data_IF_740916261755
#
_entry.id   IF_740916261755
#
_cell.length_a   1.000
_cell.length_b   1.000
_cell.length_c   1.000
_cell.angle_alpha   90.00
_cell.angle_beta   90.00
_cell.angle_gamma   90.00
#
_symmetry.space_group_name_H-M   'P 1'
#
loop_
_entity.id
_entity.type
_entity.pdbx_description
1 polymer ?
#
# COMPACT_ATOMS: atom_id res chain seq x y z
N UNK A 1 6.87 -18.99 -4.28
CA UNK A 1 7.86 -17.76 -3.46
C UNK A 1 7.31 -16.76 -4.71
N UNK A 2 6.71 -15.48 -4.48
CA UNK A 2 6.47 -14.46 -5.51
C UNK A 2 7.13 -13.17 -5.26
N UNK A 3 7.64 -12.02 -6.34
CA UNK A 3 8.52 -11.09 -5.85
C UNK A 3 7.26 -10.06 -5.75
N UNK A 4 7.74 -8.95 -5.17
CA UNK A 4 6.53 -7.78 -5.10
C UNK A 4 5.97 -7.15 -5.84
N UNK A 5 4.80 -7.44 -5.97
CA UNK A 5 4.04 -6.55 -6.99
C UNK A 5 4.61 -5.04 -6.97
N UNK A 6 4.77 -4.19 -6.20
CA UNK A 6 4.99 -2.81 -5.54
C UNK A 6 6.39 -2.34 -6.70
N UNK A 7 7.03 -3.55 -7.25
CA UNK A 7 8.15 -3.43 -7.90
C UNK A 7 8.13 -2.44 -9.41
N UNK A 8 8.40 -1.38 -9.51
CA UNK A 8 8.43 -0.50 -10.70
C UNK A 8 9.58 -0.55 -11.68
N UNK A 9 11.11 -1.47 -11.08
CA UNK A 9 11.53 -1.05 -11.75
C UNK A 9 12.70 -2.40 -11.64
N UNK A 10 13.10 -3.02 -12.47
CA UNK A 10 14.20 -4.27 -12.29
C UNK A 10 15.11 -3.69 -12.90
N UNK A 11 16.57 -4.32 -12.09
CA UNK A 11 17.63 -4.07 -12.73
C UNK A 11 18.90 -5.44 -11.73
N UNK A 12 18.71 -6.90 -12.72
CA UNK A 12 18.99 -8.08 -11.75
C UNK A 12 20.69 -7.94 -11.38
N UNK A 13 20.97 -7.71 -10.41
CA UNK A 13 22.34 -8.53 -9.71
C UNK A 13 22.83 -9.49 -10.54
N UNK A 14 24.37 -9.97 -10.62
CA UNK A 14 24.74 -11.43 -10.62
C UNK A 14 25.57 -11.81 -9.54
N UNK A 15 25.50 -10.71 -8.44
CA UNK A 15 26.25 -10.60 -7.17
C UNK A 15 24.74 -11.65 -6.06
N UNK A 16 24.81 -13.11 -6.56
CA UNK A 16 23.73 -13.60 -5.32
C UNK A 16 23.97 -15.15 -5.17
N UNK A 17 23.48 -15.86 -4.36
CA UNK A 17 23.97 -17.77 -4.26
C UNK A 17 22.64 -17.98 -4.71
N UNK A 18 22.07 -17.60 -5.88
CA UNK A 18 20.83 -18.43 -6.51
C UNK A 18 19.80 -18.62 -5.20
N UNK A 19 19.17 -19.72 -5.49
CA UNK A 19 17.98 -20.12 -4.99
C UNK A 19 18.43 -19.92 -3.02
N UNK A 20 17.34 -19.33 -2.07
CA UNK A 20 17.70 -19.77 -0.92
C UNK A 20 17.04 -20.75 -0.29
N UNK A 21 17.92 -21.66 0.90
CA UNK A 21 17.88 -22.92 1.50
C UNK A 21 17.19 -22.62 2.83
N UNK A 22 16.65 -21.68 3.01
CA UNK A 22 15.78 -21.73 4.02
C UNK A 22 14.27 -20.76 4.28
N UNK A 23 13.39 -20.81 4.55
CA UNK A 23 12.46 -20.23 4.74
C UNK A 23 12.68 -18.67 5.10
N UNK A 24 12.10 -17.82 4.48
CA UNK A 24 11.79 -16.24 4.99
C UNK A 24 10.63 -15.89 5.88
N UNK A 25 11.84 -15.41 7.11
CA UNK A 25 11.46 -15.41 8.20
C UNK A 25 11.75 -13.81 9.19
N UNK A 26 12.56 -13.17 8.06
CA UNK A 26 13.52 -11.97 8.46
C UNK A 26 13.52 -10.93 7.40
N UNK A 27 13.52 -9.51 7.85
CA UNK A 27 13.69 -8.49 7.19
C UNK A 27 14.52 -7.53 7.40
N UNK A 28 15.90 -7.56 6.71
CA UNK A 28 16.55 -5.97 6.93
C UNK A 28 16.58 -5.34 6.39
N UNK A 29 16.50 -4.01 6.71
CA UNK A 29 16.52 -3.23 5.93
C UNK A 29 17.96 -1.96 5.93
N UNK A 30 18.56 -1.62 4.76
CA UNK A 30 19.67 -0.93 5.07
C UNK A 30 19.82 0.58 4.39
N UNK A 31 20.20 1.31 4.82
CA UNK A 31 20.54 2.30 4.40
C UNK A 31 22.05 2.52 3.19
N UNK A 32 21.71 3.35 2.21
CA UNK A 32 22.52 3.15 0.91
C UNK A 32 23.98 4.34 1.11
N UNK A 33 23.61 4.91 2.01
CA UNK A 33 24.26 6.40 2.39
C UNK A 33 24.06 7.34 1.02
N UNK A 34 22.95 7.66 0.87
CA UNK A 34 23.21 9.00 -0.61
C UNK A 34 21.88 8.49 -1.18
N UNK A 35 20.93 9.63 -1.44
CA UNK A 35 19.75 9.99 -2.01
C UNK A 35 19.40 9.68 -3.76
N UNK A 36 19.83 8.13 -3.36
CA UNK A 36 19.69 7.20 -4.92
C UNK A 36 18.43 7.18 -5.35
N UNK A 37 18.53 6.99 -6.86
CA UNK A 37 17.18 6.62 -7.39
C UNK A 37 17.16 5.21 -7.28
N UNK A 38 16.37 4.40 -8.25
CA UNK A 38 15.93 2.96 -7.86
C UNK A 38 16.91 2.32 -9.23
N UNK A 39 17.38 2.70 -10.09
CA UNK A 39 18.07 2.92 -11.52
C UNK A 39 20.04 3.34 -10.82
N UNK A 40 19.82 3.94 -10.29
CA UNK A 40 21.37 4.21 -9.41
C UNK A 40 21.44 3.26 -8.19
N UNK A 41 20.47 2.41 -7.68
CA UNK A 41 20.75 1.69 -7.16
C UNK A 41 20.81 -0.15 -7.85
N UNK A 42 20.04 0.19 -9.18
CA UNK A 42 20.95 -1.46 -9.92
C UNK A 42 21.86 -0.86 -10.30
N UNK A 43 22.64 0.30 -11.10
CA UNK A 43 23.92 0.09 -11.34
C UNK A 43 25.30 -0.05 -9.90
N UNK A 44 24.88 0.31 -8.80
CA UNK A 44 25.60 -0.37 -7.95
C UNK A 44 25.57 -1.70 -7.63
N UNK A 45 24.84 -2.08 -7.90
CA UNK A 45 24.72 -3.48 -7.98
C UNK A 45 25.24 -4.63 -8.84
N UNK A 46 25.35 -3.83 -10.28
CA UNK A 46 25.42 -4.46 -11.56
C UNK A 46 26.39 -5.14 -11.64
N UNK A 47 27.66 -4.44 -11.31
CA UNK A 47 29.03 -5.16 -11.82
C UNK A 47 29.33 -6.29 -10.47
N UNK A 48 29.90 -7.44 -11.14
CA UNK A 48 30.21 -8.88 -10.20
C UNK A 48 31.41 -8.10 -8.97
N UNK A 49 32.16 -6.99 -9.51
CA UNK A 49 32.99 -6.50 -8.90
C UNK A 49 32.68 -6.06 -7.61
N UNK A 50 31.20 -5.85 -7.35
CA UNK A 50 30.47 -4.98 -6.43
C UNK A 50 30.65 -6.10 -5.42
N UNK A 51 30.42 -7.76 -5.37
CA UNK A 51 30.54 -8.89 -4.48
C UNK A 51 29.57 -8.28 -3.24
N UNK A 52 28.29 -7.34 -3.73
CA UNK A 52 27.22 -7.08 -2.38
C UNK A 52 25.95 -7.01 -4.02
N UNK A 53 24.45 -6.96 -3.00
CA UNK A 53 23.80 -6.94 -3.63
C UNK A 53 22.88 -6.98 -2.71
N UNK A 54 21.39 -6.77 -3.16
CA UNK A 54 19.99 -6.84 -2.12
C UNK A 54 18.91 -7.52 -2.78
N UNK A 55 17.86 -7.63 -2.17
CA UNK A 55 16.64 -7.87 -2.79
C UNK A 55 15.73 -6.87 -4.03
N UNK A 56 15.59 -6.80 -2.77
CA UNK A 56 15.14 -4.55 -3.00
C UNK A 56 15.45 -3.27 -2.71
N UNK A 57 15.40 -2.93 -3.31
CA UNK A 57 15.60 -0.91 -3.20
C UNK A 57 14.64 -0.07 -3.07
N UNK A 58 14.61 0.84 -2.04
CA UNK A 58 13.54 2.07 -2.03
C UNK A 58 14.39 3.37 -2.77
N UNK A 59 13.96 3.97 -3.66
CA UNK A 59 14.91 5.30 -4.20
C UNK A 59 14.07 6.14 -3.52
N UNK A 60 15.22 7.51 -3.47
CA UNK A 60 14.62 8.96 -2.85
C UNK A 60 13.10 9.74 -3.36
N UNK A 61 12.55 9.22 -4.31
CA UNK A 61 11.06 9.11 -4.79
C UNK A 61 10.10 8.21 -4.41
N UNK A 62 10.65 6.90 -3.52
CA UNK A 62 9.87 5.74 -2.82
C UNK A 62 9.49 4.85 -3.72
N UNK A 63 10.23 5.04 -4.79
CA UNK A 63 9.96 3.75 -5.98
C UNK A 63 10.66 2.63 -5.27
N UNK A 64 9.76 1.73 -5.48
CA UNK A 64 10.97 0.17 -5.20
C UNK A 64 11.33 -0.46 -6.34
N UNK A 65 12.92 -0.76 -6.21
CA UNK A 65 13.35 -1.55 -7.36
C UNK A 65 13.87 -2.78 -6.83
N UNK A 66 13.70 -3.79 -7.59
CA UNK A 66 14.11 -5.29 -7.54
C UNK A 66 15.65 -5.82 -8.10
N UNK A 67 16.95 -6.43 -7.23
CA UNK A 67 17.93 -6.43 -7.77
C UNK A 67 18.68 -7.87 -7.67
N UNK A 68 17.67 -8.76 -6.79
CA UNK A 68 17.79 -9.90 -6.75
C UNK A 68 16.54 -10.48 -6.51
N UNK A 69 15.58 -11.54 -7.09
CA UNK A 69 14.51 -11.85 -6.80
C UNK A 69 14.59 -12.64 -5.53
N UNK A 70 13.08 -12.90 -4.63
CA UNK A 70 13.16 -12.68 -3.24
C UNK A 70 13.39 -14.53 -3.10
N UNK A 71 13.13 -15.04 -4.49
CA UNK A 71 13.55 -16.75 -4.29
C UNK A 71 15.06 -16.78 -3.96
N UNK A 72 16.09 -15.81 -4.25
CA UNK A 72 17.16 -15.67 -4.74
C UNK A 72 18.08 -14.90 -2.98
N UNK A 73 19.29 -15.68 -3.17
CA UNK A 73 19.91 -14.74 -1.33
C UNK A 73 20.55 -13.89 -2.09
N UNK A 74 20.37 -12.84 -1.58
CA UNK A 74 21.17 -11.79 -1.66
C UNK A 74 22.55 -11.59 -1.15
N UNK A 75 23.60 -10.34 -1.36
CA UNK A 75 24.98 -10.46 -0.88
C UNK A 75 24.69 -9.57 -0.11
N UNK A 76 24.13 -8.60 1.07
CA UNK A 76 23.77 -7.60 1.43
C UNK A 76 24.00 -7.36 3.38
N UNK A 77 23.91 -8.34 4.38
CA UNK A 77 23.80 -8.13 5.41
C UNK A 77 25.58 -8.70 6.14
N UNK A 78 26.65 -9.35 5.35
CA UNK A 78 27.78 -9.97 5.36
C UNK A 78 27.17 -11.12 6.25
N UNK A 79 26.19 -11.41 6.44
CA UNK A 79 25.99 -13.16 6.94
C UNK A 79 25.43 -13.99 5.93
N UNK A 80 25.72 -14.94 6.03
CA UNK A 80 25.07 -15.65 4.78
C UNK A 80 23.87 -16.38 5.39
N UNK A 81 24.21 -16.53 7.26
CA UNK A 81 23.21 -16.96 7.43
C UNK A 81 21.47 -16.18 7.71
N UNK A 82 22.05 -15.19 7.59
CA UNK A 82 20.84 -13.96 8.31
C UNK A 82 20.03 -14.13 6.27
N UNK A 83 21.04 -13.54 5.25
CA UNK A 83 20.52 -13.27 3.97
C UNK A 83 19.94 -14.95 3.84
N UNK A 84 19.88 -15.90 3.94
CA UNK A 84 18.96 -16.77 3.34
C UNK A 84 17.52 -16.74 3.93
N UNK A 85 17.56 -16.05 5.16
CA UNK A 85 16.17 -15.99 5.68
C UNK A 85 15.28 -14.71 5.55
N UNK A 86 16.54 -13.95 5.12
CA UNK A 86 16.03 -12.20 5.28
C UNK A 86 15.57 -12.13 3.88
N UNK A 87 14.74 -11.04 3.73
CA UNK A 87 14.32 -9.98 2.40
C UNK A 87 15.15 -8.94 2.88
N UNK A 88 16.19 -8.35 1.89
CA UNK A 88 17.15 -7.63 2.11
C UNK A 88 16.86 -5.91 1.42
N UNK A 89 16.52 -4.92 2.07
CA UNK A 89 16.47 -3.39 1.08
C UNK A 89 16.88 -2.41 1.70
N UNK A 90 17.63 -2.12 0.65
CA UNK A 90 18.68 -0.57 0.42
C UNK A 90 17.44 0.48 0.30
N UNK A 91 17.64 1.23 1.22
CA UNK A 91 16.66 2.68 1.43
C UNK A 91 17.31 3.88 0.97
N UNK A 92 17.47 4.87 0.03
CA UNK A 92 17.71 6.25 -0.19
C UNK A 92 18.21 6.93 1.10
N UNK A 93 18.81 7.39 1.60
CA UNK A 93 18.97 8.22 2.82
C UNK A 93 20.07 9.39 2.89
N UNK A 94 20.15 10.22 3.90
CA UNK A 94 21.41 11.28 3.94
C UNK A 94 22.78 10.56 3.50
N UNK A 95 23.44 11.51 3.19
CA UNK A 95 25.04 10.66 2.91
C UNK A 95 25.64 11.29 4.35
N UNK A 96 25.56 11.30 5.58
CA UNK A 96 25.79 11.03 6.51
C UNK A 96 24.65 10.84 7.80
N UNK A 97 25.91 10.98 8.86
CA UNK A 97 24.90 10.22 10.22
C UNK A 97 23.78 11.50 10.66
N UNK A 98 22.58 10.95 11.00
CA UNK A 98 22.30 9.69 11.43
C UNK A 98 21.58 9.15 10.10
N UNK A 99 22.28 9.35 8.78
CA UNK A 99 21.73 8.88 7.68
C UNK A 99 19.70 8.60 7.72
N UNK A 100 19.31 9.47 7.99
CA UNK A 100 17.47 10.01 7.82
C UNK A 100 17.53 9.83 6.19
N UNK A 101 15.81 8.95 6.56
CA UNK A 101 15.33 8.45 5.45
C UNK A 101 14.31 9.58 4.93
N UNK A 102 13.86 10.06 3.78
CA UNK A 102 12.74 10.88 3.71
C UNK A 102 11.79 10.19 4.18
N UNK A 103 10.54 11.00 4.46
CA UNK A 103 9.39 10.40 4.41
C UNK A 103 8.62 9.40 3.62
N UNK A 104 8.61 9.72 2.80
CA UNK A 104 8.14 8.99 1.41
C UNK A 104 9.24 7.58 1.00
N UNK A 105 10.43 7.83 1.47
CA UNK A 105 11.43 6.42 1.54
C UNK A 105 10.45 5.44 2.54
N UNK A 106 10.51 5.78 3.93
CA UNK A 106 9.93 5.52 5.05
C UNK A 106 8.52 5.35 4.82
N UNK A 107 7.80 5.71 4.04
CA UNK A 107 6.12 4.79 3.85
C UNK A 107 6.43 3.78 3.20
N UNK A 108 7.25 3.69 2.20
CA UNK A 108 7.41 2.79 1.15
C UNK A 108 7.73 1.76 1.47
N UNK A 109 9.23 1.93 2.88
CA UNK A 109 9.23 0.62 3.41
C UNK A 109 8.09 -0.14 4.16
N UNK A 110 7.63 0.67 4.84
CA UNK A 110 6.17 0.14 5.73
C UNK A 110 5.55 -0.62 4.41
N UNK A 111 4.77 -0.11 3.50
CA UNK A 111 4.11 -0.96 2.43
C UNK A 111 4.55 -1.91 1.77
N UNK A 112 6.27 -2.02 2.16
CA UNK A 112 7.07 -2.89 1.05
C UNK A 112 7.10 -4.35 1.85
N UNK A 113 7.29 -3.78 4.06
CA UNK A 113 7.59 -4.72 4.69
C UNK A 113 5.78 -5.68 4.73
N UNK A 114 4.85 -4.37 4.58
CA UNK A 114 3.25 -5.08 4.80
C UNK A 114 3.49 -6.50 3.56
N UNK A 115 3.65 -6.25 2.30
CA UNK A 115 3.65 -6.62 1.14
C UNK A 115 4.23 -8.19 1.34
N UNK A 116 5.72 -8.24 1.69
CA UNK A 116 6.80 -9.32 2.22
C UNK A 116 6.13 -10.05 3.23
N UNK A 117 6.06 -9.54 4.34
CA UNK A 117 4.92 -10.28 5.11
C UNK A 117 3.90 -11.27 4.85
N UNK A 118 2.69 -10.65 4.02
CA UNK A 118 1.60 -11.34 4.17
C UNK A 118 1.68 -12.45 2.62
N UNK A 119 2.76 -12.13 1.95
CA UNK A 119 3.12 -12.75 0.61
C UNK A 119 3.67 -14.02 1.58
N UNK A 120 4.29 -14.17 2.59
CA UNK A 120 5.11 -15.35 2.95
C UNK A 120 3.98 -15.81 4.73
N UNK A 121 3.29 -15.31 4.40
CA UNK A 121 2.03 -15.76 5.47
C UNK A 121 1.90 -15.09 6.72
N UNK A 122 2.95 -13.84 7.14
CA UNK A 122 3.04 -13.46 8.14
C UNK A 122 2.43 -12.43 8.79
N UNK A 123 1.50 -12.32 9.64
CA UNK A 123 0.76 -11.45 10.66
C UNK A 123 1.11 -10.56 11.72
N UNK A 124 2.97 -10.24 11.72
CA UNK A 124 3.49 -9.57 12.63
C UNK A 124 5.04 -9.39 12.41
N UNK A 125 5.41 -8.68 12.49
CA UNK A 125 6.69 -8.18 12.19
C UNK A 125 7.14 -8.08 13.57
N UNK A 126 8.31 -8.09 14.54
CA UNK A 126 8.75 -7.91 15.29
C UNK A 126 10.36 -7.72 15.40
N UNK A 127 10.38 -6.38 15.99
CA UNK A 127 11.46 -5.72 16.68
C UNK A 127 12.00 -6.54 18.22
N UNK A 128 12.82 -7.81 18.52
CA UNK A 128 13.30 -7.20 19.89
C UNK A 128 14.37 -6.87 20.30
N UNK A 129 15.36 -6.39 19.48
CA UNK A 129 15.94 -4.94 20.24
C UNK A 129 17.53 -5.56 20.09
N UNK A 130 17.75 -6.29 21.08
CA UNK A 130 18.67 -7.25 21.45
C UNK A 130 19.77 -8.51 19.90
N UNK A 131 20.59 -7.95 20.04
CA UNK A 131 21.12 -8.98 18.72
C UNK A 131 21.30 -10.33 19.40
N UNK A 132 21.86 -10.76 20.25
CA UNK A 132 22.05 -11.95 20.54
C UNK A 132 20.33 -12.67 20.63
N UNK A 133 19.83 -12.04 21.84
CA UNK A 133 18.27 -12.14 21.74
C UNK A 133 17.59 -12.32 20.55
N UNK A 134 17.63 -11.63 19.19
CA UNK A 134 17.32 -11.59 17.54
C UNK A 134 17.30 -13.01 17.25
N UNK A 135 18.91 -13.30 17.19
CA UNK A 135 19.53 -14.46 16.54
C UNK A 135 19.18 -16.11 17.05
N UNK A 136 19.23 -16.14 18.28
CA UNK A 136 18.58 -17.17 19.16
C UNK A 136 16.89 -17.40 18.85
N UNK A 137 16.41 -16.26 18.82
CA UNK A 137 14.99 -16.31 18.59
C UNK A 137 14.53 -17.54 17.42
N UNK A 138 13.39 -17.93 17.83
CA UNK A 138 12.92 -18.98 16.60
C UNK A 138 11.11 -18.24 16.40
N UNK A 139 11.12 -17.81 15.19
CA UNK A 139 10.08 -17.02 15.17
C UNK A 139 8.81 -18.09 14.57
N UNK A 140 7.74 -18.06 15.31
CA UNK A 140 6.00 -18.42 15.29
C UNK A 140 6.08 -18.31 13.18
N UNK A 141 5.05 -19.62 12.82
CA UNK A 141 4.84 -19.75 11.72
C UNK A 141 4.39 -18.33 10.80
N UNK A 142 3.72 -16.97 11.86
CA UNK A 142 2.93 -16.13 11.53
C UNK A 142 3.99 -15.05 11.97
N UNK A 143 5.18 -15.30 12.60
CA UNK A 143 6.09 -13.94 12.35
C UNK A 143 6.74 -13.77 12.00
N UNK A 144 7.53 -12.46 11.33
CA UNK A 144 8.36 -12.33 10.61
C UNK A 144 9.19 -11.42 11.81
N UNK A 145 11.06 -11.24 11.65
CA UNK A 145 11.88 -10.24 12.62
C UNK A 145 12.41 -9.62 11.74
N UNK A 146 12.70 -8.44 11.96
CA UNK A 146 13.50 -7.90 11.91
C UNK A 146 15.14 -7.63 12.42
N UNK A 147 16.54 -7.76 11.43
CA UNK A 147 17.56 -7.82 11.54
C UNK A 147 18.33 -6.58 11.22
N UNK A 148 19.53 -5.86 11.57
CA UNK A 148 20.08 -4.98 11.07
C UNK A 148 21.87 -5.24 10.97
N UNK A 149 21.65 -5.04 9.90
CA UNK A 149 23.37 -5.22 9.67
C UNK A 149 24.91 -4.95 10.45
N UNK A 150 24.67 -3.51 11.44
CA UNK A 150 25.72 -3.61 12.14
C UNK A 150 25.85 -4.93 12.99
N UNK A 151 24.55 -5.81 13.10
CA UNK A 151 24.42 -7.11 14.38
C UNK A 151 25.74 -8.01 13.48
N UNK A 152 26.19 -7.82 12.55
CA UNK A 152 27.04 -8.93 11.32
C UNK A 152 28.17 -8.15 11.12
N UNK A 153 28.08 -7.03 10.82
CA UNK A 153 29.59 -6.37 10.61
C UNK A 153 29.93 -5.27 11.12
N UNK A 154 31.00 -4.93 11.38
CA UNK A 154 31.47 -3.15 11.94
C UNK A 154 31.00 -2.04 10.85
N UNK A 155 30.01 -1.78 10.84
CA UNK A 155 28.90 -1.16 9.86
C UNK A 155 27.76 0.23 10.92
N UNK A 156 27.75 1.15 10.35
CA UNK A 156 26.85 2.18 10.85
C UNK A 156 25.54 1.60 10.52
N UNK A 157 25.26 0.98 9.39
CA UNK A 157 23.93 0.55 8.92
C UNK A 157 23.24 -0.45 9.80
N UNK A 158 21.71 0.24 9.84
CA UNK A 158 21.10 0.98 8.73
C UNK A 158 21.09 2.74 9.38
N UNK A 159 22.40 2.95 10.11
CA UNK A 159 22.04 3.79 10.74
C UNK A 159 21.24 4.54 11.77
N UNK A 160 21.49 5.92 12.71
CA UNK A 160 21.10 6.29 13.77
C UNK A 160 19.66 6.21 13.67
N UNK A 161 19.34 6.99 12.91
CA UNK A 161 17.70 7.65 12.46
C UNK A 161 16.78 6.31 12.39
N UNK A 162 17.40 4.94 11.66
CA UNK A 162 16.30 4.01 11.23
C UNK A 162 16.41 3.43 12.44
N UNK A 163 17.88 2.86 13.19
CA UNK A 163 17.90 2.20 14.07
C UNK A 163 17.16 2.73 15.02
N UNK A 164 16.67 3.72 15.40
CA UNK A 164 15.68 4.08 16.46
C UNK A 164 14.40 4.08 16.16
N UNK A 165 14.07 3.93 15.29
CA UNK A 165 12.75 3.63 14.46
C UNK A 165 12.39 2.02 14.22
N UNK A 166 13.06 1.24 14.45
CA UNK A 166 13.12 -0.55 13.83
C UNK A 166 11.31 -0.96 14.87
N UNK A 167 11.31 -0.16 15.94
CA UNK A 167 10.28 -0.51 16.87
C UNK A 167 8.67 -0.11 16.10
N UNK A 168 9.13 1.48 15.68
CA UNK A 168 7.72 2.02 14.90
C UNK A 168 7.59 1.16 13.93
N UNK A 169 8.52 0.62 13.09
CA UNK A 169 8.46 0.26 11.60
C UNK A 169 7.47 -1.20 12.09
N UNK A 170 7.87 -2.29 13.53
CA UNK A 170 7.78 -3.31 13.47
C UNK A 170 5.89 -3.03 13.85
N UNK A 171 5.68 -2.21 14.90
CA UNK A 171 4.48 -1.55 14.95
C UNK A 171 3.75 -1.21 14.01
N UNK A 172 3.74 -0.13 12.78
CA UNK A 172 3.52 0.15 11.98
C UNK A 172 2.79 -0.82 11.01
N UNK A 173 3.76 -1.84 11.03
CA UNK A 173 3.89 -2.87 10.11
C UNK A 173 2.55 -3.83 10.34
N UNK A 174 2.64 -4.46 11.18
CA UNK A 174 1.53 -5.08 12.51
C UNK A 174 0.58 -4.45 12.44
N UNK A 175 0.23 -3.46 12.99
CA UNK A 175 -1.25 -2.77 12.76
C UNK A 175 -1.91 -2.69 11.34
N UNK A 176 -1.33 -2.61 10.64
CA UNK A 176 -1.51 -2.88 8.93
C UNK A 176 -1.66 -4.32 8.71
N UNK A 177 -1.16 -5.18 9.13
CA UNK A 177 -1.15 -6.38 9.14
C UNK A 177 -2.08 -6.84 9.61
N UNK A 178 -2.55 -6.28 10.57
CA UNK A 178 -4.24 -6.91 11.69
C UNK A 178 -5.14 -6.13 10.92
N UNK A 179 -5.06 -4.91 10.45
CA UNK A 179 -6.21 -4.12 10.22
C UNK A 179 -6.45 -4.81 8.79
N UNK A 180 -6.05 -5.57 7.93
CA UNK A 180 -6.18 -6.18 6.71
C UNK A 180 -6.94 -7.59 7.16
N UNK A 181 -6.95 -8.32 8.29
CA UNK A 181 -6.91 -9.50 9.05
C UNK A 181 -8.84 -8.78 9.44
N UNK A 182 -9.09 -7.92 9.51
CA UNK A 182 -10.35 -7.33 10.42
C UNK A 182 -11.49 -7.26 8.66
N UNK A 183 -10.51 -7.21 7.83
CA UNK A 183 -11.18 -7.30 6.55
C UNK A 183 -11.24 -9.12 6.19
N UNK A 184 -12.04 -9.83 6.67
CA UNK A 184 -12.66 -10.54 6.16
C UNK A 184 -12.78 -10.50 4.65
N UNK A 185 -12.45 -10.89 3.46
CA UNK A 185 -12.57 -10.98 2.08
C UNK A 185 -14.08 -10.59 2.03
N UNK A 186 -13.93 -9.19 2.09
CA UNK A 186 -15.49 -8.36 2.02
C UNK A 186 -14.77 -8.26 0.61
N UNK A 187 -14.63 -9.34 -0.66
CA UNK A 187 -14.77 -9.37 -1.76
C UNK A 187 -15.62 -8.71 -2.70
N UNK A 188 -15.89 -7.41 -2.85
CA UNK A 188 -16.70 -6.50 -2.93
C UNK A 188 -17.62 -7.46 -4.08
N UNK A 189 -18.30 -8.32 -3.75
CA UNK A 189 -19.27 -9.02 -5.00
C UNK A 189 -20.18 -8.12 -5.17
N UNK A 190 -20.81 -8.32 -6.43
CA UNK A 190 -21.63 -7.62 -7.05
C UNK A 190 -22.84 -7.63 -6.20
N UNK A 191 -22.96 -8.93 -5.55
CA UNK A 191 -24.55 -8.29 -4.55
C UNK A 191 -24.08 -7.27 -3.27
N UNK A 192 -22.91 -7.62 -2.93
CA UNK A 192 -22.74 -6.41 -1.91
C UNK A 192 -22.82 -4.91 -1.97
N UNK A 193 -21.56 -5.06 -3.70
CA UNK A 193 -21.95 -3.51 -4.69
C UNK A 193 -23.51 -3.05 -4.48
N UNK A 194 -23.99 -4.13 -4.96
CA UNK A 194 -25.69 -3.48 -5.16
C UNK A 194 -26.64 -3.25 -3.89
N UNK A 195 -25.74 -3.98 -2.68
CA UNK A 195 -26.30 -3.60 -1.51
C UNK A 195 -26.37 -1.81 -0.91
N UNK A 196 -24.86 -2.01 -0.65
CA UNK A 196 -24.25 -0.61 -0.58
C UNK A 196 -25.09 0.57 -1.61
N UNK A 197 -24.88 0.68 -3.18
CA UNK A 197 -26.02 1.44 -4.06
C UNK A 197 -26.80 1.40 -3.60
N UNK A 198 -27.79 0.49 -3.03
CA UNK A 198 -29.21 1.01 -2.77
C UNK A 198 -29.19 1.32 -1.65
N UNK A 199 -28.57 1.30 -0.85
CA UNK A 199 -28.77 1.96 0.74
C UNK A 199 -28.10 3.59 0.06
N UNK A 200 -26.98 3.85 -0.65
CA UNK A 200 -26.93 5.23 -1.04
C UNK A 200 -27.83 5.80 -1.45
N UNK A 201 -28.65 5.14 -2.71
CA UNK A 201 -29.51 5.89 -3.12
C UNK A 201 -30.49 5.79 -2.20
N UNK A 202 -31.04 5.18 -1.44
CA UNK A 202 -32.18 5.21 -0.43
C UNK A 202 -32.19 6.65 0.37
N UNK A 203 -30.69 7.06 0.44
CA UNK A 203 -30.26 7.93 1.85
C UNK A 203 -30.76 9.49 0.64
N UNK A 204 -30.77 9.44 -0.29
CA UNK A 204 -30.31 10.51 -1.83
C UNK A 204 -32.14 10.97 -2.10
N UNK A 205 -33.14 9.79 -1.45
CA UNK A 205 -34.39 10.01 -2.36
C UNK A 205 -35.19 10.17 -1.17
N UNK A 206 -35.02 11.00 -0.66
CA UNK A 206 -35.53 12.36 0.15
C UNK A 206 -35.49 13.68 -0.63
N UNK A 207 -36.29 14.82 0.30
CA UNK A 207 -36.62 15.94 -0.29
C UNK A 207 -35.46 17.08 0.21
N UNK A 208 -34.34 16.44 0.52
CA UNK A 208 -33.24 17.54 0.53
C UNK A 208 -32.49 18.02 -0.67
N UNK A 209 -32.35 19.21 -0.69
CA UNK A 209 -31.59 19.48 -1.92
C UNK A 209 -31.13 21.62 -1.54
N UNK A 210 -30.37 21.42 -2.05
CA UNK A 210 -29.70 22.75 -2.28
C UNK A 210 -30.20 23.94 -2.48
N UNK A 211 -30.02 24.87 -1.70
CA UNK A 211 -30.50 26.37 -1.50
C UNK A 211 -30.42 26.99 -3.19
N UNK A 212 -29.60 26.83 -4.25
CA UNK A 212 -29.70 27.32 -5.26
C UNK A 212 -30.47 27.05 -6.24
N UNK A 213 -31.17 26.23 -6.21
CA UNK A 213 -32.15 25.22 -7.27
C UNK A 213 -33.71 25.30 -6.61
N UNK A 214 -33.64 26.20 -5.80
CA UNK A 214 -34.75 26.31 -4.82
C UNK A 214 -36.32 27.17 -5.82
N UNK A 215 -35.85 27.84 -6.78
CA UNK A 215 -37.21 28.26 -7.56
C UNK A 215 -37.37 27.64 -8.63
N UNK A 216 -36.22 27.00 -9.31
CA UNK A 216 -36.37 26.19 -10.28
C UNK A 216 -37.15 25.09 -9.95
N UNK A 217 -37.16 24.39 -8.87
CA UNK A 217 -37.52 23.37 -8.42
C UNK A 217 -38.96 23.66 -7.96
N UNK A 218 -39.35 24.83 -7.34
CA UNK A 218 -40.90 25.40 -7.43
C UNK A 218 -41.22 25.46 -8.90
N UNK A 219 -40.64 25.96 -9.30
CA UNK A 219 -41.40 26.39 -10.86
C UNK A 219 -41.60 24.98 -11.09
N UNK A 220 -40.61 24.07 -11.73
CA UNK A 220 -40.96 22.78 -12.12
C UNK A 220 -42.33 21.97 -11.63
N UNK A 221 -42.16 22.23 -9.88
CA UNK A 221 -43.61 21.42 -9.65
C UNK A 221 -45.02 22.16 -9.65
N UNK A 222 -45.08 23.15 -9.85
CA UNK A 222 -45.98 24.70 -9.67
C UNK A 222 -46.87 24.45 -11.40
N UNK A 223 -45.55 23.61 -12.55
CA UNK A 223 -45.64 23.26 -13.59
C UNK A 223 -46.05 22.29 -13.79
N UNK A 224 -46.05 21.12 -13.06
CA UNK A 224 -46.60 19.53 -13.46
C UNK A 224 -45.58 18.97 -14.54
N UNK A 225 -44.07 19.63 -14.00
CA UNK A 225 -43.28 18.79 -14.62
C UNK A 225 -42.24 18.12 -14.17
N UNK A 226 -41.94 18.18 -12.78
CA UNK A 226 -41.83 17.44 -12.02
C UNK A 226 -42.95 17.11 -10.80
N UNK A 227 -43.25 15.34 -10.63
CA UNK A 227 -44.65 15.12 -9.80
C UNK A 227 -44.12 14.58 -8.65
N UNK A 228 -43.01 14.48 -8.36
CA UNK A 228 -42.46 13.51 -6.92
C UNK A 228 -42.76 12.19 -7.06
N UNK A 229 -42.41 11.05 -6.24
CA UNK A 229 -42.39 9.83 -6.31
C UNK A 229 -43.54 9.43 -6.03
N UNK A 230 -43.63 7.60 -5.95
CA UNK A 230 -44.48 7.72 -5.34
C UNK A 230 -45.88 7.36 -3.82
N UNK A 231 -45.06 8.09 -3.35
CA UNK A 231 -45.74 8.25 -1.94
C UNK A 231 -47.00 9.73 -1.72
N UNK A 232 -47.74 9.37 -0.55
CA UNK A 232 -49.11 10.30 -0.56
C UNK A 232 -48.12 11.73 -0.07
N UNK A 233 -47.41 11.76 0.08
CA UNK A 233 -46.71 12.94 0.27
C UNK A 233 -45.46 13.56 -0.90
N UNK A 234 -45.62 14.68 -1.22
CA UNK A 234 -44.35 14.87 -2.58
C UNK A 234 -42.92 14.44 -2.01
N UNK A 235 -42.40 14.06 -3.30
CA UNK A 235 -40.86 14.00 -2.90
C UNK A 235 -40.57 14.30 -4.09
N UNK A 236 -39.62 15.04 -4.12
CA UNK A 236 -38.96 15.21 -5.33
C UNK A 236 -37.52 14.49 -5.51
N UNK A 237 -36.92 13.57 -4.94
CA UNK A 237 -35.58 13.12 -4.96
C UNK A 237 -34.67 14.08 -5.82
N UNK A 238 -34.27 15.35 -4.84
CA UNK A 238 -33.93 16.15 -5.52
C UNK A 238 -31.99 15.94 -5.81
N UNK A 239 -31.90 15.17 -5.31
CA UNK A 239 -30.18 14.60 -4.58
C UNK A 239 -29.81 13.11 -5.72
N UNK A 240 -31.50 12.30 -5.87
CA UNK A 240 -31.16 11.04 -6.53
C UNK A 240 -30.51 11.21 -8.31
N UNK A 241 -29.91 9.61 -8.48
CA UNK A 241 -29.17 9.83 -10.09
C UNK A 241 -30.64 9.91 -10.85
N UNK A 242 -30.79 10.40 -12.03
CA UNK A 242 -31.81 10.27 -12.86
C UNK A 242 -31.62 9.12 -13.99
N UNK A 243 -32.54 8.56 -14.12
CA UNK A 243 -32.36 7.44 -15.00
C UNK A 243 -32.93 8.32 -16.36
N UNK A 244 -32.64 7.49 -17.69
CA UNK A 244 -32.88 7.69 -19.10
C UNK A 244 -34.07 8.32 -19.51
N UNK A 245 -35.01 7.04 -18.69
CA UNK A 245 -36.58 6.82 -18.32
C UNK A 245 -37.12 8.30 -18.30
N UNK A 246 -36.40 8.53 -16.91
CA UNK A 246 -36.83 10.19 -16.08
C UNK A 246 -36.57 10.61 -16.61
N UNK A 247 -35.37 11.38 -17.31
CA UNK A 247 -35.20 12.39 -17.84
C UNK A 247 -36.21 12.47 -19.47
N UNK A 248 -36.53 11.75 -20.06
CA UNK A 248 -37.18 11.68 -21.22
C UNK A 248 -38.88 11.77 -20.67
N UNK A 249 -39.13 11.62 -19.89
CA UNK A 249 -40.62 11.56 -19.02
C UNK A 249 -40.67 13.29 -18.96
N UNK A 250 -40.04 13.70 -18.29
CA UNK A 250 -39.58 14.81 -18.05
C UNK A 250 -39.69 16.15 -18.66
N UNK A 251 -38.98 15.60 -20.18
CA UNK A 251 -38.50 16.37 -21.39
C UNK A 251 -39.86 16.39 -21.98
N UNK A 252 -40.58 15.48 -22.01
CA UNK A 252 -41.74 15.00 -22.49
C UNK A 252 -42.75 15.92 -21.88
N UNK A 253 -43.23 15.91 -20.54
CA UNK A 253 -44.08 16.85 -20.24
C UNK A 253 -43.57 18.37 -20.47
N UNK A 254 -42.85 18.77 -19.80
CA UNK A 254 -42.25 20.30 -20.63
C UNK A 254 -43.12 20.29 -22.13
N UNK A 255 -42.27 19.63 -22.60
CA UNK A 255 -42.66 19.56 -24.51
C UNK A 255 -44.38 19.51 -24.48
N UNK A 256 -44.96 19.13 -23.58
CA UNK A 256 -46.91 19.21 -23.59
C UNK A 256 -47.23 20.62 -22.58
N UNK A 257 -46.16 20.84 -21.94
CA UNK A 257 -46.74 21.95 -21.28
C UNK A 257 -46.75 23.21 -22.44
N UNK A 258 -45.78 23.30 -23.08
CA UNK A 258 -45.63 24.89 -23.99
C UNK A 258 -45.89 24.29 -25.48
N UNK A 259 -46.07 24.06 -25.85
CA UNK A 259 -46.61 23.46 -27.01
C UNK A 259 -45.29 22.91 -27.99
N UNK A 260 -44.58 22.40 -27.88
CA UNK A 260 -43.68 21.79 -28.04
C UNK A 260 -43.13 20.42 -28.71
N UNK A 261 -44.26 20.31 -29.15
CA UNK A 261 -44.65 18.31 -29.35
C UNK A 261 -46.00 18.95 -30.25
#
# INVERSE_FOLDING_TARGET
>A
MSNSPLVSYTKLSPNHSGQRTRKIDRITPHCVVGQCSVERLGDIFLPASREASCNYGIGADGRVGMYVEEKNRSWCSSSNANDQRAVTIECASDGAEPYAFRDVVYQSLITLCVDICKRNGKTKLLWLEDKDKTLAYTPAPDEMVLTVHRWFANKSCPGNWMYARMGDLAEKVTVQLSAGMDEEDDDMDINKFKELWREMRKELQDNDASAYSEEARKWAVDNGIIRGGNSDEFNGMWEDMMTREQLVTVLYRFAQKFGLS
#
